data_IF_641163978017
#
_entry.id   IF_641163978017
#
_cell.length_a   1.000
_cell.length_b   1.000
_cell.length_c   1.000
_cell.angle_alpha   90.00
_cell.angle_beta   90.00
_cell.angle_gamma   90.00
#
_symmetry.space_group_name_H-M   'P 1'
#
loop_
_entity.id
_entity.type
_entity.pdbx_description
1 polymer ?
#
# COMPACT_ATOMS: atom_id res chain seq x y z
N UNK A 1 2.77 1.33 7.95
CA UNK A 1 4.08 1.04 7.37
C UNK A 1 5.05 1.95 7.45
N UNK A 2 6.29 1.28 8.54
CA UNK A 2 7.58 2.30 8.34
C UNK A 2 8.55 1.83 7.60
N UNK A 3 9.21 2.76 7.34
CA UNK A 3 10.62 2.52 6.09
C UNK A 3 12.07 1.95 7.11
N UNK A 4 11.60 2.80 7.98
CA UNK A 4 13.07 2.34 8.90
C UNK A 4 12.52 0.31 9.26
N UNK A 5 11.97 0.13 9.37
CA UNK A 5 11.49 -1.47 9.56
C UNK A 5 11.25 -2.36 8.60
N UNK A 6 12.09 -1.58 7.34
CA UNK A 6 11.97 -2.16 5.67
C UNK A 6 11.25 -1.47 4.65
N UNK A 7 11.57 -1.81 3.26
CA UNK A 7 10.92 -0.86 2.21
C UNK A 7 9.75 -2.07 1.50
N UNK A 8 9.95 -3.43 2.10
CA UNK A 8 8.91 -3.95 1.44
C UNK A 8 7.92 -4.96 2.89
N UNK A 9 6.74 -4.74 2.46
CA UNK A 9 5.73 -5.46 3.23
C UNK A 9 4.37 -6.30 2.99
N UNK A 10 4.73 -7.46 3.61
CA UNK A 10 3.70 -8.94 3.48
C UNK A 10 2.83 -8.84 4.34
N UNK A 11 1.66 -8.28 4.08
CA UNK A 11 0.65 -8.59 5.13
C UNK A 11 -0.96 -9.10 4.74
N UNK A 12 -1.33 -10.08 5.35
CA UNK A 12 -2.95 -10.40 5.11
C UNK A 12 -4.16 -9.72 5.86
N UNK A 13 -4.63 -8.85 5.06
CA UNK A 13 -5.84 -8.24 5.77
C UNK A 13 -6.94 -9.10 6.59
N UNK A 14 -6.90 -8.94 7.82
CA UNK A 14 -7.60 -9.92 8.73
C UNK A 14 -8.79 -8.86 8.79
N UNK A 15 -9.23 -8.09 8.35
CA UNK A 15 -10.10 -5.98 9.32
C UNK A 15 -9.91 -5.25 7.81
N UNK A 16 -10.87 -4.44 7.99
CA UNK A 16 -10.33 -3.47 6.94
C UNK A 16 -9.44 -2.60 7.68
N UNK A 17 -8.51 -1.81 7.01
CA UNK A 17 -7.51 -1.46 7.36
C UNK A 17 -7.02 -0.10 7.24
N UNK A 18 -6.60 0.99 7.68
CA UNK A 18 -6.45 2.30 7.39
C UNK A 18 -4.75 2.58 7.26
N UNK A 19 -3.85 2.79 6.84
CA UNK A 19 -2.58 2.89 6.65
C UNK A 19 -1.92 4.31 7.15
N UNK A 20 -0.92 4.52 7.66
CA UNK A 20 -0.20 5.43 7.64
C UNK A 20 1.47 5.02 7.13
N UNK A 21 2.01 5.93 6.88
CA UNK A 21 3.56 5.92 6.26
C UNK A 21 4.53 6.71 6.89
N UNK A 22 5.76 6.30 7.49
CA UNK A 22 6.36 7.15 8.22
C UNK A 22 8.18 6.49 7.77
N UNK A 23 8.98 7.00 8.13
CA UNK A 23 10.20 6.85 7.48
C UNK A 23 11.15 7.08 6.51
N UNK A 24 10.30 7.48 5.99
CA UNK A 24 11.04 8.35 4.73
C UNK A 24 11.88 9.73 5.04
N UNK A 25 12.85 9.88 4.40
CA UNK A 25 13.84 10.63 4.66
C UNK A 25 13.64 11.61 3.59
N UNK A 26 13.83 12.91 3.96
CA UNK A 26 13.70 14.27 3.45
C UNK A 26 14.78 14.28 2.10
N UNK A 27 14.79 15.42 1.42
CA UNK A 27 15.51 15.69 0.21
C UNK A 27 15.93 14.00 -0.39
N UNK A 28 15.30 12.90 -0.21
CA UNK A 28 15.55 11.80 -1.25
C UNK A 28 14.85 11.00 -1.89
N UNK A 29 14.58 10.20 -2.92
CA UNK A 29 13.69 9.42 -3.28
C UNK A 29 13.25 8.29 -1.91
N UNK A 30 12.48 7.54 -1.71
CA UNK A 30 12.07 6.76 -0.63
C UNK A 30 10.95 5.88 -1.54
N UNK A 31 10.93 4.81 -1.27
CA UNK A 31 9.84 3.58 -1.70
C UNK A 31 9.73 2.73 -1.07
N UNK A 32 8.41 2.23 -0.91
CA UNK A 32 8.06 0.94 -0.20
C UNK A 32 7.25 0.58 -1.24
N UNK A 33 7.07 -1.26 -1.20
CA UNK A 33 6.44 -2.18 -2.37
C UNK A 33 5.40 -3.07 -1.06
N UNK A 34 3.93 -3.00 -1.19
CA UNK A 34 2.99 -3.26 0.05
C UNK A 34 2.81 -4.54 -1.13
N UNK A 35 2.71 -5.83 -0.20
CA UNK A 35 1.70 -6.97 -0.82
C UNK A 35 0.46 -7.23 0.29
N UNK A 36 -0.41 -7.23 -0.46
CA UNK A 36 -1.79 -7.25 0.51
C UNK A 36 -2.43 -8.50 -0.11
N UNK A 37 -2.10 -9.50 0.86
CA UNK A 37 -3.35 -10.49 0.90
C UNK A 37 -4.69 -10.88 1.51
N UNK A 38 -5.62 -11.08 0.85
CA UNK A 38 -7.25 -11.11 1.65
C UNK A 38 -6.75 -12.68 2.45
N UNK A 39 -7.77 -11.93 3.90
CA UNK A 39 -8.19 -13.31 4.66
C UNK A 39 -8.43 -14.56 3.76
N UNK A 40 -8.90 -15.45 4.49
CA UNK A 40 -10.19 -16.21 4.30
C UNK A 40 -11.28 -16.06 3.89
N UNK A 41 -11.81 -15.08 4.17
CA UNK A 41 -12.97 -14.50 4.08
C UNK A 41 -13.04 -13.25 2.95
N UNK A 42 -12.07 -12.68 2.51
CA UNK A 42 -11.93 -11.16 1.50
C UNK A 42 -12.91 -10.39 1.87
N UNK A 43 -13.32 -9.58 0.95
CA UNK A 43 -13.79 -8.41 1.38
C UNK A 43 -13.08 -7.15 2.33
N UNK A 44 -12.20 -7.21 2.39
CA UNK A 44 -11.36 -5.91 3.48
C UNK A 44 -10.74 -5.41 2.51
N UNK A 45 -11.36 -4.10 2.81
CA UNK A 45 -10.88 -2.53 2.47
C UNK A 45 -9.33 -1.58 3.01
N UNK A 46 -9.00 -1.62 2.29
CA UNK A 46 -7.76 -0.51 2.68
C UNK A 46 -8.25 1.24 2.54
N UNK A 47 -8.32 1.97 3.31
CA UNK A 47 -8.06 3.06 3.86
C UNK A 47 -6.32 3.79 3.22
N UNK A 48 -5.99 4.43 2.54
CA UNK A 48 -4.98 4.77 2.09
C UNK A 48 -4.90 6.23 3.11
N UNK A 49 -3.73 6.82 3.56
CA UNK A 49 -3.43 7.89 4.17
C UNK A 49 -3.29 9.45 2.84
N UNK A 50 -4.13 10.18 3.56
CA UNK A 50 -4.10 12.03 3.01
C UNK A 50 -2.84 11.84 1.78
N UNK A 51 -1.77 11.87 1.76
CA UNK A 51 -0.48 12.09 1.43
C UNK A 51 -0.33 10.93 0.20
N UNK A 52 -0.89 9.95 0.09
CA UNK A 52 -1.16 8.96 -1.24
C UNK A 52 -2.01 9.78 -1.93
N UNK A 53 -1.12 10.15 -3.28
CA UNK A 53 -1.79 10.46 -5.09
C UNK A 53 -1.60 9.32 -5.71
N UNK A 54 -2.81 9.25 -6.67
CA UNK A 54 -3.34 8.46 -7.64
C UNK A 54 -2.91 9.09 -8.85
N UNK A 55 -2.82 8.52 -9.82
CA UNK A 55 -3.33 8.63 -11.41
C UNK A 55 -4.91 8.17 -11.27
N UNK A 56 -5.78 9.10 -11.57
CA UNK A 56 -7.14 8.68 -11.63
C UNK A 56 -7.97 8.07 -10.44
N UNK A 57 -7.45 8.07 -9.24
CA UNK A 57 -8.08 7.58 -7.68
C UNK A 57 -7.29 6.36 -7.46
N UNK A 58 -7.88 6.28 -6.39
CA UNK A 58 -6.91 5.03 -5.27
C UNK A 58 -7.78 3.86 -6.05
N UNK A 59 -6.90 2.53 -6.45
CA UNK A 59 -7.33 1.44 -7.26
C UNK A 59 -8.23 0.56 -5.74
N UNK A 60 -8.96 0.38 -6.82
CA UNK A 60 -9.87 -1.24 -6.41
C UNK A 60 -9.10 -2.57 -6.06
N UNK A 61 -9.53 -3.18 -4.76
CA UNK A 61 -8.75 -3.80 -4.39
C UNK A 61 -9.08 -5.09 -4.55
N UNK A 62 -8.69 -6.53 -4.92
CA UNK A 62 -9.43 -7.78 -5.40
C UNK A 62 -10.46 -8.05 -4.15
N UNK A 63 -11.24 -8.76 -3.77
CA UNK A 63 -12.35 -9.22 -2.75
C UNK A 63 -12.68 -10.94 -2.76
N UNK A 64 -11.78 -11.05 -3.45
CA UNK A 64 -11.83 -12.95 -3.48
C UNK A 64 -10.76 -13.52 -1.91
N UNK A 65 -11.38 -14.07 -1.32
CA UNK A 65 -10.30 -15.16 -0.47
C UNK A 65 -9.15 -15.17 -1.21
N UNK A 66 -8.13 -14.81 -0.22
CA UNK A 66 -6.90 -15.46 -0.17
C UNK A 66 -6.20 -14.42 -1.57
N UNK A 67 -6.81 -13.61 -2.36
CA UNK A 67 -5.96 -12.98 -3.56
C UNK A 67 -5.14 -11.74 -2.93
N UNK A 68 -4.15 -11.83 -3.86
CA UNK A 68 -3.09 -11.08 -3.40
C UNK A 68 -3.11 -9.78 -4.61
N UNK A 69 -3.05 -8.53 -3.90
CA UNK A 69 -2.76 -7.32 -4.81
C UNK A 69 -1.09 -6.96 -4.55
N UNK A 70 -0.71 -5.88 -5.28
CA UNK A 70 0.20 -5.26 -5.43
C UNK A 70 0.64 -4.05 -5.63
N UNK A 71 1.06 -2.70 -4.50
CA UNK A 71 0.78 -1.75 -4.61
C UNK A 71 2.52 -1.18 -4.53
N UNK A 72 2.39 -0.32 -5.07
CA UNK A 72 3.82 0.76 -4.58
C UNK A 72 3.92 1.89 -4.40
N UNK A 73 4.77 2.36 -3.72
CA UNK A 73 4.37 3.78 -3.28
C UNK A 73 6.15 4.46 -3.68
N UNK A 74 6.00 5.74 -3.67
CA UNK A 74 7.25 6.60 -4.04
C UNK A 74 6.97 7.61 -3.21
N UNK A 75 7.69 8.70 -2.85
CA UNK A 75 7.98 9.82 -2.02
C UNK A 75 9.25 10.57 -2.53
N UNK A 76 9.10 11.68 -3.06
CA UNK A 76 10.43 12.56 -3.10
C UNK A 76 10.68 13.72 -2.35
N UNK A 77 10.11 14.09 -1.52
CA UNK A 77 9.37 14.89 0.34
C UNK A 77 9.27 14.31 1.59
N UNK A 78 10.02 13.60 1.63
CA UNK A 78 10.05 13.12 3.33
C UNK A 78 8.59 12.43 3.70
N UNK A 79 8.03 11.92 2.67
CA UNK A 79 6.37 11.38 3.28
C UNK A 79 5.26 12.58 2.84
N UNK A 80 5.90 13.94 2.42
CA UNK A 80 4.93 14.80 2.76
C UNK A 80 3.53 14.23 1.09
N UNK A 81 4.05 13.49 0.38
CA UNK A 81 3.41 13.17 -0.71
C UNK A 81 3.46 11.74 -1.45
N UNK A 82 2.96 10.71 -1.55
CA UNK A 82 3.29 9.68 -1.94
C UNK A 82 2.48 9.05 -3.38
N UNK A 83 3.10 8.76 -3.91
CA UNK A 83 2.99 8.61 -5.56
C UNK A 83 2.46 7.30 -5.65
N UNK A 84 1.28 6.99 -5.39
CA UNK A 84 0.55 5.22 -5.20
C UNK A 84 0.48 4.80 -6.52
N UNK A 85 1.26 3.59 -7.27
CA UNK A 85 1.33 3.08 -7.83
C UNK A 85 0.30 1.75 -8.18
N UNK A 86 -0.79 1.13 -8.68
CA UNK A 86 -1.32 -0.63 -9.17
C UNK A 86 -0.07 -1.05 -9.44
N UNK A 87 0.03 -1.92 -9.04
CA UNK A 87 1.14 -3.20 -10.01
C UNK A 87 0.65 -4.33 -10.39
N UNK A 88 -0.47 -4.90 -9.75
CA UNK A 88 -1.57 -5.68 -10.50
C UNK A 88 -2.29 -6.04 -9.27
N UNK A 89 -3.34 -7.22 -9.46
CA UNK A 89 -4.65 -7.57 -8.97
C UNK A 89 -4.99 -9.01 -8.71
N UNK A 90 -5.22 -9.41 -7.76
CA UNK A 90 -5.77 -11.02 -8.00
C UNK A 90 -4.78 -12.10 -8.47
N UNK A 91 -3.42 -11.71 -7.69
CA UNK A 91 -2.42 -12.72 -7.89
C UNK A 91 -2.98 -14.39 -7.00
N UNK A 92 -2.60 -15.37 -7.47
CA UNK A 92 -2.86 -16.41 -6.87
C UNK A 92 -1.66 -17.33 -6.72
#
# INVERSE_FOLDING_TARGET
MDLANGNVFNLTLTGNVTFTFSGATSGKACAMSIYLKQDATGSRTVTWPAAAKWSGGAPTLSTAANATDIVVFETLNGGTTWFGSLVGTNFS
#
